data_IF_184373554851
#
_entry.id   IF_184373554851
#
_cell.length_a   1.000
_cell.length_b   1.000
_cell.length_c   1.000
_cell.angle_alpha   90.00
_cell.angle_beta   90.00
_cell.angle_gamma   90.00
#
_symmetry.space_group_name_H-M   'P 1'
#
loop_
_entity.id
_entity.type
_entity.pdbx_description
1 polymer ?
#
# COMPACT_ATOMS: atom_id res chain seq x y z
N UNK A 1 -10.37 -3.09 -21.69
CA UNK A 1 -9.39 -3.19 -20.94
C UNK A 1 -8.24 -1.47 -21.08
N UNK A 2 -8.51 -1.26 -19.77
CA UNK A 2 -7.77 -0.05 -20.41
C UNK A 2 -6.66 0.19 -19.45
N UNK A 3 -5.52 0.23 -19.84
CA UNK A 3 -4.21 -0.12 -19.70
C UNK A 3 -3.68 1.20 -19.55
N UNK A 4 -3.59 2.23 -18.44
CA UNK A 4 -3.22 3.07 -18.15
C UNK A 4 -2.01 2.83 -17.75
N UNK A 5 -0.41 3.05 -18.31
CA UNK A 5 1.27 3.11 -17.70
C UNK A 5 0.85 3.94 -16.71
N UNK A 6 1.44 3.35 -15.54
CA UNK A 6 1.56 3.83 -13.62
C UNK A 6 3.09 3.77 -14.44
N UNK A 7 3.88 4.84 -15.19
CA UNK A 7 4.78 5.29 -15.18
C UNK A 7 4.96 6.35 -13.97
N UNK A 8 4.84 5.50 -12.73
CA UNK A 8 5.95 6.41 -11.71
C UNK A 8 5.56 5.63 -10.30
N UNK A 9 6.33 4.75 -10.13
CA UNK A 9 6.89 4.18 -9.17
C UNK A 9 6.37 5.19 -8.11
N UNK A 10 5.09 4.95 -7.15
CA UNK A 10 4.23 5.45 -6.16
C UNK A 10 5.54 5.52 -5.28
N UNK A 11 6.04 6.16 -4.62
CA UNK A 11 6.79 6.40 -3.39
C UNK A 11 6.31 5.20 -2.39
N UNK A 12 7.16 4.52 -1.77
CA UNK A 12 6.32 3.27 -0.45
C UNK A 12 5.57 4.28 0.42
N UNK A 13 6.19 5.43 0.72
CA UNK A 13 5.83 6.20 1.68
C UNK A 13 4.88 7.00 1.37
N UNK A 14 4.91 7.43 -0.07
CA UNK A 14 3.23 7.79 -0.38
C UNK A 14 2.16 7.01 0.16
N UNK A 15 2.04 5.88 -0.91
CA UNK A 15 1.37 4.63 -0.24
C UNK A 15 1.11 4.39 1.14
N UNK A 16 1.65 4.24 2.17
CA UNK A 16 1.77 4.07 3.28
C UNK A 16 0.60 5.28 3.98
N UNK A 17 1.54 6.90 3.43
CA UNK A 17 0.52 7.94 4.06
C UNK A 17 -1.09 7.97 3.23
N UNK A 18 -1.01 7.33 2.25
CA UNK A 18 -2.49 7.36 1.71
C UNK A 18 -3.41 6.15 2.32
N UNK A 19 -2.66 5.11 2.68
CA UNK A 19 -3.19 3.83 3.47
C UNK A 19 -3.83 4.33 5.14
N UNK A 20 -2.83 5.01 5.75
CA UNK A 20 -3.23 5.73 6.89
C UNK A 20 -4.69 6.70 6.48
N UNK A 21 -4.77 7.58 6.13
CA UNK A 21 -5.59 8.64 5.55
C UNK A 21 -7.07 8.07 4.91
N UNK A 22 -7.14 6.71 4.29
CA UNK A 22 -7.91 6.22 3.98
C UNK A 22 -9.17 5.58 5.28
N UNK A 23 -7.51 4.62 5.98
CA UNK A 23 -8.46 4.18 7.44
C UNK A 23 -9.09 5.36 8.26
N UNK A 24 -8.37 6.42 8.38
CA UNK A 24 -8.61 7.70 9.47
C UNK A 24 -9.80 7.90 8.80
N UNK A 25 -10.16 8.36 7.45
CA UNK A 25 -11.27 8.86 6.46
C UNK A 25 -11.86 7.34 6.02
N UNK A 26 -12.70 6.61 7.01
CA UNK A 26 -12.45 5.59 6.12
C UNK A 26 -13.93 5.84 5.25
N UNK A 27 -15.17 6.57 6.10
CA UNK A 27 -16.75 7.72 4.93
C UNK A 27 -16.20 8.28 3.91
N UNK A 28 -14.88 8.94 4.02
CA UNK A 28 -14.79 10.23 3.90
C UNK A 28 -14.56 10.16 2.24
N UNK A 29 -14.45 11.54 1.52
CA UNK A 29 -14.29 11.62 0.42
C UNK A 29 -12.64 11.49 -0.25
N UNK A 30 -12.61 11.09 -1.44
CA UNK A 30 -11.06 11.35 -2.17
C UNK A 30 -10.72 12.77 -1.66
N UNK A 31 -11.46 13.58 -1.69
CA UNK A 31 -11.20 15.13 -0.91
C UNK A 31 -9.85 14.80 0.17
N UNK A 32 -11.11 14.57 0.89
CA UNK A 32 -10.22 14.35 2.38
C UNK A 32 -9.33 13.61 2.67
N UNK A 33 -9.58 12.60 2.03
CA UNK A 33 -8.19 11.38 1.91
C UNK A 33 -6.78 12.17 1.72
N UNK A 34 -7.01 13.04 0.14
CA UNK A 34 -5.53 13.80 -0.48
C UNK A 34 -5.52 14.70 1.13
N UNK A 35 -6.08 15.41 1.64
CA UNK A 35 -5.71 16.01 2.90
C UNK A 35 -5.01 15.57 3.69
N UNK A 36 -5.74 14.64 4.12
CA UNK A 36 -4.85 13.57 5.18
C UNK A 36 -3.11 13.37 4.64
N UNK A 37 -3.67 12.87 3.80
CA UNK A 37 -2.18 12.51 3.06
C UNK A 37 -1.39 13.27 2.67
N UNK A 38 -1.98 14.63 2.85
CA UNK A 38 -1.02 16.44 2.80
C UNK A 38 -0.58 16.49 1.57
N UNK A 39 -1.53 15.98 0.36
CA UNK A 39 -1.71 15.87 -1.15
C UNK A 39 -3.00 16.94 -1.90
N UNK A 40 -2.31 16.87 -3.24
CA UNK A 40 -4.07 17.71 -3.48
C UNK A 40 -4.71 17.07 -4.51
N UNK A 41 -6.16 17.48 -3.99
CA UNK A 41 -6.98 16.66 -4.74
C UNK A 41 -6.88 16.19 -6.02
N UNK A 42 -6.32 17.45 -6.93
CA UNK A 42 -5.76 17.24 -8.21
C UNK A 42 -4.23 15.90 -8.25
N UNK A 43 -3.69 15.66 -7.56
CA UNK A 43 -2.76 14.91 -7.63
C UNK A 43 -3.53 13.70 -7.30
N UNK A 44 -3.85 13.24 -6.15
CA UNK A 44 -4.95 12.04 -6.24
C UNK A 44 -5.70 11.46 -7.56
N UNK A 45 -6.77 12.89 -7.52
CA UNK A 45 -7.43 12.42 -8.48
C UNK A 45 -6.59 11.59 -10.14
N UNK A 46 -5.24 12.42 -10.13
CA UNK A 46 -4.27 12.09 -11.41
C UNK A 46 -4.46 10.39 -11.04
N UNK A 47 -3.43 10.77 -9.66
CA UNK A 47 -2.99 8.91 -9.40
C UNK A 47 -4.15 8.20 -9.41
N UNK A 48 -5.14 7.84 -8.91
CA UNK A 48 -6.19 7.09 -9.00
C UNK A 48 -7.35 7.23 -9.39
N UNK A 49 -8.14 8.34 -9.82
CA UNK A 49 -9.49 8.80 -10.28
C UNK A 49 -10.39 8.17 -8.97
N UNK A 50 -10.66 6.99 -9.01
CA UNK A 50 -11.70 7.37 -7.64
C UNK A 50 -11.30 6.47 -6.70
N UNK A 51 -11.80 6.60 -5.38
CA UNK A 51 -11.62 5.85 -4.17
C UNK A 51 -11.92 4.47 -4.80
N UNK A 52 -12.46 3.79 -5.42
CA UNK A 52 -12.67 2.43 -5.55
C UNK A 52 -11.67 1.57 -5.67
N UNK A 53 -10.32 2.84 -6.69
CA UNK A 53 -9.26 2.62 -7.91
C UNK A 53 -8.13 3.11 -6.57
N UNK A 54 -8.33 3.70 -5.72
CA UNK A 54 -7.33 4.02 -4.61
C UNK A 54 -7.46 2.49 -3.60
N UNK A 55 -8.53 2.37 -3.28
CA UNK A 55 -8.58 0.58 -2.67
C UNK A 55 -8.26 -0.07 -3.03
N UNK A 56 -8.54 -0.62 -4.24
CA UNK A 56 -7.55 -1.77 -5.18
C UNK A 56 -6.20 -1.24 -5.24
N UNK A 57 -5.46 0.09 -5.50
CA UNK A 57 -4.69 -0.25 -5.71
C UNK A 57 -3.77 -0.35 -4.43
N UNK A 58 -4.53 0.04 -3.16
CA UNK A 58 -3.70 -0.13 -1.81
C UNK A 58 -3.80 -1.77 -1.25
N UNK A 59 -5.02 -2.11 -2.35
CA UNK A 59 -4.85 -3.56 -1.70
C UNK A 59 -3.94 -4.35 -2.48
N UNK A 60 -3.94 -3.77 -3.48
CA UNK A 60 -2.63 -4.73 -4.56
C UNK A 60 -1.08 -4.73 -3.69
N UNK A 61 -0.83 -2.86 -3.36
CA UNK A 61 0.64 -2.72 -3.31
C UNK A 61 0.68 -3.93 -1.22
N UNK A 62 -0.35 -3.69 -0.85
CA UNK A 62 -0.19 -4.73 0.46
C UNK A 62 -0.05 -6.03 0.23
N UNK A 63 -0.56 -6.67 -0.41
CA UNK A 63 -0.68 -8.10 -1.17
C UNK A 63 1.38 -8.27 -1.62
N UNK A 64 1.38 -7.58 -2.42
CA UNK A 64 2.92 -7.27 -3.23
C UNK A 64 3.91 -7.42 -1.68
N UNK A 65 3.61 -6.49 -1.04
CA UNK A 65 4.53 -6.49 0.23
C UNK A 65 4.54 -7.45 1.29
N UNK A 66 2.85 -8.15 1.41
CA UNK A 66 3.02 -9.19 2.45
C UNK A 66 3.77 -10.44 1.56
N UNK A 67 3.34 -11.12 0.19
CA UNK A 67 4.21 -11.94 -0.60
C UNK A 67 5.79 -12.03 -0.22
N UNK A 68 6.15 -10.86 -0.29
CA UNK A 68 7.56 -10.31 0.03
C UNK A 68 7.64 -10.53 1.10
N UNK A 69 7.04 -10.62 2.44
CA UNK A 69 7.70 -10.87 3.62
C UNK A 69 7.77 -12.25 3.55
N UNK A 70 6.76 -12.83 2.81
CA UNK A 70 6.72 -14.45 3.55
C UNK A 70 7.68 -14.72 2.35
N UNK A 71 8.43 -14.58 1.18
CA UNK A 71 9.16 -15.06 0.37
C UNK A 71 10.63 -14.55 1.43
N UNK A 72 10.83 -13.61 1.77
CA UNK A 72 12.14 -13.27 2.31
C UNK A 72 12.27 -13.84 4.05
N UNK A 73 11.11 -14.34 4.60
CA UNK A 73 11.53 -15.24 5.77
C UNK A 73 11.90 -16.73 5.53
N UNK A 74 11.64 -16.91 4.15
CA UNK A 74 12.01 -18.36 4.00
C UNK A 74 11.44 -19.55 4.77
N UNK A 75 9.99 -19.37 4.94
CA UNK A 75 9.27 -20.10 5.81
C UNK A 75 9.42 -21.70 5.14
N UNK A 76 9.46 -22.30 4.09
CA UNK A 76 10.05 -23.21 3.48
C UNK A 76 11.58 -23.99 3.86
N UNK A 77 12.33 -23.54 4.34
CA UNK A 77 13.99 -24.08 4.40
C UNK A 77 14.43 -23.54 5.36
N UNK A 78 14.09 -22.78 5.86
CA UNK A 78 14.94 -21.90 7.51
C UNK A 78 14.49 -22.86 8.55
N UNK A 79 15.49 -22.75 9.64
CA UNK A 79 14.61 -23.29 10.77
C UNK A 79 13.63 -22.70 11.32
N UNK A 80 12.45 -23.49 11.67
CA UNK A 80 11.07 -22.43 11.75
C UNK A 80 11.02 -21.30 12.90
N UNK A 81 12.05 -21.17 13.97
CA UNK A 81 11.93 -20.76 14.63
C UNK A 81 12.70 -19.37 14.02
N UNK A 82 13.81 -19.34 13.05
CA UNK A 82 14.43 -18.32 12.89
C UNK A 82 13.44 -17.40 11.60
N UNK A 83 12.98 -18.48 10.75
CA UNK A 83 11.88 -18.30 9.60
C UNK A 83 10.56 -16.90 10.23
N UNK A 84 10.01 -17.81 11.36
CA UNK A 84 9.12 -17.20 12.40
C UNK A 84 9.85 -16.06 12.96
N UNK A 85 10.95 -15.84 13.61
CA UNK A 85 11.24 -14.12 14.07
C UNK A 85 11.34 -13.74 12.54
N UNK A 86 11.83 -13.91 11.71
CA UNK A 86 11.97 -12.74 10.11
C UNK A 86 10.83 -12.40 9.86
N UNK A 87 9.68 -12.97 9.55
CA UNK A 87 8.38 -12.94 9.56
C UNK A 87 7.92 -11.43 10.15
N UNK A 88 8.08 -12.08 11.62
CA UNK A 88 7.74 -11.04 12.67
C UNK A 88 8.49 -9.50 12.57
N UNK A 89 9.82 -10.02 12.33
CA UNK A 89 10.84 -8.87 12.06
C UNK A 89 10.41 -7.70 11.19
N UNK A 90 9.85 -8.66 9.80
CA UNK A 90 9.97 -7.64 8.68
C UNK A 90 8.75 -7.59 8.36
N UNK A 91 7.60 -7.11 9.16
CA UNK A 91 6.64 -6.49 9.43
C UNK A 91 6.55 -5.01 10.24
N UNK A 92 7.06 -4.97 10.89
CA UNK A 92 7.70 -3.94 11.75
C UNK A 92 8.41 -2.51 11.31
N UNK A 93 8.87 -2.75 9.82
CA UNK A 93 9.50 -1.53 8.78
C UNK A 93 8.72 -1.10 8.01
#
# INVERSE_FOLDING_TARGET
MKTYPMELPADDKFLKALAVALVDHSNGTLKDIAQAAGVSKATLNRFCGTRANLVELLLNHASDLMNQMVADADLQHAPPLEALQRLVDNHLI
#
